data_IF_321856733658
#
_entry.id   IF_321856733658
#
_cell.length_a   1.000
_cell.length_b   1.000
_cell.length_c   1.000
_cell.angle_alpha   90.00
_cell.angle_beta   90.00
_cell.angle_gamma   90.00
#
_symmetry.space_group_name_H-M   'P 1'
#
loop_
_entity.id
_entity.type
_entity.pdbx_description
1 polymer ?
#
# COMPACT_ATOMS: atom_id res chain seq x y z
N UNK A 1 13.74 -4.01 -5.70
CA UNK A 1 12.77 -3.74 -5.96
C UNK A 1 12.07 -2.55 -5.70
N UNK A 2 11.53 -1.87 -6.48
CA UNK A 2 11.16 -0.16 -5.97
C UNK A 2 9.70 -0.47 -5.55
N UNK A 3 9.56 -0.15 -4.24
CA UNK A 3 7.86 0.23 -3.95
C UNK A 3 7.29 1.31 -4.63
N UNK A 4 6.38 1.23 -6.06
CA UNK A 4 5.86 2.44 -6.51
C UNK A 4 4.87 2.62 -5.33
N UNK A 5 4.71 4.02 -5.17
CA UNK A 5 3.31 4.09 -4.16
C UNK A 5 2.26 4.63 -4.95
N UNK A 6 2.77 5.18 -6.43
CA UNK A 6 1.46 5.81 -6.93
C UNK A 6 0.48 3.92 -7.48
N UNK A 7 1.05 3.02 -7.98
CA UNK A 7 0.64 1.92 -8.00
C UNK A 7 -0.06 1.56 -7.41
N UNK A 8 0.69 1.36 -6.10
CA UNK A 8 -0.06 1.03 -5.31
C UNK A 8 -1.16 1.58 -4.71
N UNK A 9 -1.51 3.04 -4.81
CA UNK A 9 -2.73 4.18 -4.71
C UNK A 9 -3.65 3.43 -5.70
N UNK A 10 -3.57 3.20 -6.79
CA UNK A 10 -4.17 2.52 -7.84
C UNK A 10 -4.96 1.90 -7.18
N UNK A 11 -3.96 0.64 -7.13
CA UNK A 11 -4.88 -0.90 -6.69
C UNK A 11 -5.43 -1.06 -5.50
N UNK A 12 -4.81 0.35 -4.35
CA UNK A 12 -5.91 0.16 -3.10
C UNK A 12 -7.26 0.80 -3.65
N UNK A 13 -7.41 1.77 -4.28
CA UNK A 13 -8.73 2.46 -4.69
C UNK A 13 -9.46 1.19 -5.49
N UNK A 14 -8.46 0.30 -6.10
CA UNK A 14 -9.33 -0.81 -6.88
C UNK A 14 -9.88 -2.10 -5.84
N UNK A 15 -9.38 -2.00 -4.73
CA UNK A 15 -9.67 -2.97 -3.69
C UNK A 15 -8.68 -3.99 -3.81
N UNK A 16 -7.65 -3.93 -4.89
CA UNK A 16 -6.61 -5.35 -5.17
C UNK A 16 -5.31 -5.54 -4.05
N UNK A 17 -5.67 -5.76 -2.78
CA UNK A 17 -4.52 -5.82 -1.86
C UNK A 17 -4.02 -7.05 -1.69
N UNK A 18 -4.31 -8.28 -2.39
CA UNK A 18 -3.35 -9.41 -2.19
C UNK A 18 -2.15 -9.49 -3.54
N UNK A 19 -2.72 -8.40 -4.47
CA UNK A 19 -1.87 -8.34 -5.58
C UNK A 19 -0.63 -7.06 -4.91
N UNK A 20 -1.40 -5.99 -4.29
CA UNK A 20 -0.37 -5.18 -3.55
C UNK A 20 0.72 -5.79 -2.89
N UNK A 21 0.78 -6.75 -1.85
CA UNK A 21 1.68 -7.55 -1.19
C UNK A 21 2.57 -8.58 -2.08
N UNK A 22 1.88 -9.33 -2.75
CA UNK A 22 2.52 -10.16 -3.40
C UNK A 22 3.66 -9.83 -4.77
N UNK A 23 3.37 -8.49 -5.90
CA UNK A 23 3.64 -8.07 -7.09
C UNK A 23 4.88 -6.76 -6.49
N UNK A 24 4.29 -6.14 -5.67
CA UNK A 24 4.53 -4.84 -5.24
C UNK A 24 5.12 -4.40 -3.94
N UNK A 25 5.26 -5.81 -3.13
CA UNK A 25 5.89 -5.98 -1.62
C UNK A 25 5.40 -4.90 -0.73
N UNK A 26 4.47 -4.32 -0.84
CA UNK A 26 3.70 -3.92 0.23
C UNK A 26 3.95 -4.16 2.07
N UNK A 27 4.43 -5.26 1.95
CA UNK A 27 4.55 -5.45 3.61
C UNK A 27 5.72 -5.01 3.87
N UNK A 28 7.13 -4.39 3.36
CA UNK A 28 8.14 -3.84 3.36
C UNK A 28 7.84 -2.64 3.77
N UNK A 29 6.77 -1.74 3.33
CA UNK A 29 6.36 -0.60 3.69
C UNK A 29 6.54 -0.02 5.06
N UNK A 30 7.53 0.51 5.20
CA UNK A 30 7.48 0.83 7.17
C UNK A 30 6.44 1.92 7.50
N UNK A 31 5.44 2.24 6.74
CA UNK A 31 4.55 3.36 7.00
C UNK A 31 4.78 4.84 6.85
N UNK A 32 6.28 4.94 6.72
CA UNK A 32 6.76 6.37 6.99
C UNK A 32 6.14 7.30 6.96
N UNK A 33 5.40 7.46 5.93
CA UNK A 33 4.50 9.07 5.49
C UNK A 33 5.19 9.57 4.18
N UNK A 34 5.97 9.58 4.20
CA UNK A 34 6.52 10.22 2.84
C UNK A 34 5.79 10.39 2.01
N UNK A 35 5.02 9.02 1.41
CA UNK A 35 4.90 9.23 -0.14
C UNK A 35 2.98 10.00 0.14
N UNK A 36 2.38 9.93 1.13
CA UNK A 36 1.21 10.81 1.53
C UNK A 36 1.73 12.29 1.73
N UNK A 37 2.62 13.09 2.05
CA UNK A 37 3.39 13.90 2.30
C UNK A 37 3.92 14.65 0.71
N UNK A 38 4.47 14.02 -0.39
CA UNK A 38 4.89 14.73 -1.43
C UNK A 38 3.94 14.39 -2.44
N UNK A 39 2.84 13.71 -2.07
CA UNK A 39 1.79 13.92 -3.31
C UNK A 39 1.29 15.06 -3.60
N UNK A 40 1.57 15.49 -4.79
CA UNK A 40 0.76 16.99 -4.98
C UNK A 40 -0.68 16.61 -4.98
N UNK A 41 -1.78 15.43 -4.95
CA UNK A 41 -2.96 15.40 -5.13
C UNK A 41 -2.97 15.28 -3.92
N UNK A 42 -2.62 15.54 -2.57
CA UNK A 42 -3.20 15.34 -1.25
C UNK A 42 -3.72 14.06 -0.90
N UNK A 43 -3.30 12.50 -1.77
CA UNK A 43 -3.97 11.63 -1.16
C UNK A 43 -3.41 10.77 0.22
N UNK A 44 -4.23 9.89 0.71
CA UNK A 44 -3.35 9.47 1.94
C UNK A 44 -3.00 7.95 2.04
N UNK A 45 -2.21 7.88 0.74
CA UNK A 45 -1.19 7.40 0.53
C UNK A 45 -1.21 5.87 1.54
N UNK A 46 -0.32 6.25 2.98
CA UNK A 46 0.01 5.33 4.32
C UNK A 46 -1.57 5.18 4.50
N UNK A 47 -2.35 5.69 4.84
CA UNK A 47 -3.81 5.25 5.55
C UNK A 47 -4.10 3.80 4.88
N UNK A 48 -3.92 4.52 3.44
CA UNK A 48 -4.67 2.73 2.06
C UNK A 48 -3.38 2.01 2.65
N UNK A 49 -2.17 2.06 2.71
CA UNK A 49 -1.34 1.25 3.00
C UNK A 49 -1.49 0.35 4.30
N UNK A 50 -1.92 1.08 5.06
CA UNK A 50 -2.49 0.38 6.38
C UNK A 50 -3.38 -0.28 6.01
N UNK A 51 -4.28 -0.24 6.30
CA UNK A 51 -5.82 -0.58 5.66
C UNK A 51 -5.15 -2.03 4.74
N UNK A 52 -4.51 -1.78 3.64
CA UNK A 52 -3.88 -3.22 3.13
C UNK A 52 -3.39 -4.03 3.58
N UNK A 53 -2.48 -3.54 4.42
CA UNK A 53 -1.09 -4.91 5.39
C UNK A 53 -2.51 -5.17 6.33
N UNK A 54 -2.96 -4.53 6.48
CA UNK A 54 -4.38 -5.05 7.99
C UNK A 54 -5.09 -6.04 7.17
N UNK A 55 -5.54 -6.13 5.84
CA UNK A 55 -6.32 -6.94 5.33
C UNK A 55 -5.81 -8.03 4.63
N UNK A 56 -4.31 -7.70 4.39
CA UNK A 56 -3.70 -9.17 4.11
C UNK A 56 -2.66 -10.07 5.06
N UNK A 57 -2.77 -9.21 6.17
CA UNK A 57 -2.22 -9.85 7.57
C UNK A 57 -3.55 -10.64 7.75
N UNK A 58 -4.72 -10.59 7.67
CA UNK A 58 -5.44 -11.38 7.77
C UNK A 58 -6.45 -12.51 6.90
N UNK A 59 -5.73 -12.06 5.08
CA UNK A 59 -5.50 -13.17 4.67
C UNK A 59 -4.30 -14.06 4.24
N UNK A 60 -3.53 -13.89 5.01
CA UNK A 60 -1.91 -14.12 4.81
C UNK A 60 -2.28 -15.20 6.34
N UNK A 61 -2.67 -16.41 6.83
CA UNK A 61 -2.53 -17.17 7.81
C UNK A 61 -1.20 -18.13 7.36
N UNK A 62 -0.24 -17.69 8.48
CA UNK A 62 1.10 -17.87 8.50
C UNK A 62 0.82 -19.70 8.41
#
# INVERSE_FOLDING_TARGET
>A
MHLNPSTLGLLAYKNQYATMAEKYNLMDCFECGCCSYVCPSNIPLVQYFRIAKAINREQQPA
#
